data_IF_687353281996
#
_entry.id   IF_687353281996
#
_cell.length_a   1.000
_cell.length_b   1.000
_cell.length_c   1.000
_cell.angle_alpha   90.00
_cell.angle_beta   90.00
_cell.angle_gamma   90.00
#
_symmetry.space_group_name_H-M   'P 1'
#
loop_
_entity.id
_entity.type
_entity.pdbx_description
1 polymer ?
#
# COMPACT_ATOMS: atom_id res chain seq x y z
N UNK A 1 -15.98 41.01 4.48
CA UNK A 1 -16.02 40.85 5.57
C UNK A 1 -14.59 40.28 6.22
N UNK A 2 -14.01 39.14 5.57
CA UNK A 2 -12.89 39.17 6.29
C UNK A 2 -11.26 39.65 6.07
N UNK A 3 -11.71 40.80 4.94
CA UNK A 3 -10.89 42.16 4.93
C UNK A 3 -11.41 42.97 5.94
N UNK A 4 -12.12 43.38 6.75
CA UNK A 4 -12.73 44.11 7.37
C UNK A 4 -12.92 43.85 8.87
N UNK A 5 -12.05 42.51 9.22
CA UNK A 5 -12.20 42.09 10.89
C UNK A 5 -13.43 41.56 11.04
N UNK A 6 -14.57 41.90 10.38
CA UNK A 6 -16.04 41.38 10.70
C UNK A 6 -15.83 39.80 11.13
N UNK A 7 -15.41 38.77 10.26
CA UNK A 7 -15.48 37.60 10.40
C UNK A 7 -14.47 36.97 10.87
N UNK A 8 -14.23 36.11 12.05
CA UNK A 8 -12.83 35.05 12.03
C UNK A 8 -13.31 33.61 11.52
N UNK A 9 -12.24 32.92 10.67
CA UNK A 9 -12.51 31.91 9.90
C UNK A 9 -11.09 31.01 9.76
N UNK A 10 -11.40 29.88 10.17
CA UNK A 10 -10.96 28.76 10.31
C UNK A 10 -11.07 27.94 8.47
N UNK A 11 -10.24 27.56 7.61
CA UNK A 11 -10.60 26.80 6.33
C UNK A 11 -9.51 25.95 7.11
N UNK A 12 -10.11 24.28 6.33
CA UNK A 12 -8.98 23.25 6.48
C UNK A 12 -9.30 22.81 4.84
N UNK A 13 -8.04 22.11 4.41
CA UNK A 13 -8.00 22.18 2.86
C UNK A 13 -6.79 21.32 2.92
N UNK A 14 -6.49 20.30 1.93
CA UNK A 14 -5.51 19.44 1.41
C UNK A 14 -4.40 20.49 1.10
N UNK A 15 -3.27 20.44 0.53
CA UNK A 15 -2.00 20.62 0.56
C UNK A 15 -2.11 21.01 -1.58
N UNK A 16 -2.61 19.97 -1.96
CA UNK A 16 -2.81 19.99 -3.07
C UNK A 16 -4.04 20.82 -3.53
N UNK A 17 -5.10 20.78 -3.32
CA UNK A 17 -6.17 21.45 -3.38
C UNK A 17 -5.62 23.37 -2.64
N UNK A 18 -5.21 23.38 -1.42
CA UNK A 18 -4.38 24.91 -1.33
C UNK A 18 -3.11 25.32 -2.71
N UNK A 19 -3.16 24.66 -3.12
CA UNK A 19 -1.96 25.05 -4.60
C UNK A 19 -2.63 25.63 -5.69
N UNK A 20 -3.60 24.80 -5.56
CA UNK A 20 -4.41 25.13 -6.91
C UNK A 20 -5.62 25.89 -6.96
N UNK A 21 -6.13 26.58 -5.23
CA UNK A 21 -6.82 27.24 -5.43
C UNK A 21 -6.81 28.75 -4.36
N UNK A 22 -6.09 28.43 -3.36
CA UNK A 22 -5.84 29.31 -2.63
C UNK A 22 -4.32 30.12 -2.82
N UNK A 23 -3.99 29.40 -3.48
CA UNK A 23 -1.70 29.86 -3.60
C UNK A 23 -2.32 31.05 -5.13
N UNK A 24 -3.29 30.27 -6.25
CA UNK A 24 -3.67 31.38 -7.43
C UNK A 24 -4.17 32.53 -6.87
N UNK A 25 -4.88 32.98 -5.76
CA UNK A 25 -5.91 34.07 -5.25
C UNK A 25 -5.00 34.61 -4.47
N UNK A 26 -4.10 35.62 -4.99
CA UNK A 26 -3.44 36.26 -4.05
C UNK A 26 -4.35 37.03 -2.85
N UNK A 27 -5.59 37.13 -3.22
CA UNK A 27 -6.28 37.80 -2.51
C UNK A 27 -7.06 37.03 -0.75
N UNK A 28 -6.99 35.51 -0.75
CA UNK A 28 -6.96 34.79 0.05
C UNK A 28 -5.71 34.61 0.60
N UNK A 29 -4.74 34.25 -0.19
CA UNK A 29 -3.34 33.99 0.24
C UNK A 29 -2.63 35.04 1.43
N UNK A 30 -3.09 36.20 1.19
CA UNK A 30 -2.91 37.24 1.89
C UNK A 30 -3.69 37.20 3.01
N UNK A 31 -4.94 36.93 3.84
CA UNK A 31 -5.40 36.59 4.27
C UNK A 31 -5.50 35.76 5.34
N UNK A 32 -4.95 34.42 4.81
CA UNK A 32 -5.13 33.44 5.78
C UNK A 32 -3.27 32.92 6.30
N UNK A 33 -3.38 32.71 7.29
CA UNK A 33 -2.16 32.53 7.87
C UNK A 33 -1.96 30.89 7.77
N UNK A 34 -1.33 29.71 7.02
CA UNK A 34 -0.77 29.17 6.41
C UNK A 34 -0.49 28.22 7.77
N UNK A 35 -1.17 26.88 8.14
CA UNK A 35 -0.55 25.85 9.20
C UNK A 35 -0.76 24.79 8.93
N UNK A 36 0.66 24.46 8.72
CA UNK A 36 0.70 22.72 8.30
C UNK A 36 0.48 21.87 9.24
N UNK A 37 -0.23 20.84 9.28
CA UNK A 37 -0.77 19.76 10.16
C UNK A 37 0.46 18.89 9.80
N UNK A 38 1.14 18.02 10.09
CA UNK A 38 1.93 17.38 9.89
C UNK A 38 1.36 15.46 10.87
N UNK A 39 1.35 14.75 9.51
CA UNK A 39 0.97 12.84 10.18
C UNK A 39 1.28 13.02 11.05
N UNK A 40 0.27 12.07 12.44
CA UNK A 40 0.95 11.74 13.11
C UNK A 40 1.96 10.61 12.60
N UNK A 41 2.83 10.12 14.28
CA UNK A 41 3.83 8.72 13.97
C UNK A 41 2.85 7.54 14.28
N UNK A 42 3.50 6.71 14.33
CA UNK A 42 3.03 5.25 15.10
C UNK A 42 2.77 5.63 16.75
N UNK A 43 3.44 5.72 17.26
CA UNK A 43 4.00 6.36 18.86
C UNK A 43 2.52 7.23 19.14
N UNK A 44 2.65 7.89 18.35
CA UNK A 44 1.63 9.01 18.72
C UNK A 44 -0.05 8.45 18.43
N UNK A 45 0.00 7.81 17.25
CA UNK A 45 -1.46 6.92 16.83
C UNK A 45 -1.81 5.92 17.54
N UNK A 46 -0.86 5.07 18.58
CA UNK A 46 -1.00 3.97 19.45
C UNK A 46 -1.79 4.74 20.50
N UNK A 47 -0.99 6.17 21.34
CA UNK A 47 -1.20 6.92 22.29
C UNK A 47 -2.80 7.49 22.11
N UNK A 48 -3.14 7.93 20.58
CA UNK A 48 -4.65 8.34 20.07
C UNK A 48 -5.31 7.06 20.61
N UNK A 49 -5.28 6.17 19.91
CA UNK A 49 -6.22 4.95 20.00
C UNK A 49 -6.57 4.16 21.41
N UNK A 50 -5.57 4.44 22.14
CA UNK A 50 -5.48 3.98 23.79
C UNK A 50 -6.60 4.88 24.27
N UNK A 51 -6.68 6.54 23.74
CA UNK A 51 -7.59 7.36 24.23
C UNK A 51 -9.19 7.09 24.37
N UNK A 52 -8.97 6.53 22.60
CA UNK A 52 -10.62 6.22 21.98
C UNK A 52 -10.74 5.27 22.41
N UNK A 53 -10.36 4.28 22.75
CA UNK A 53 -10.33 2.73 23.27
C UNK A 53 -11.87 2.71 23.88
N UNK A 54 -11.74 3.39 24.54
CA UNK A 54 -12.75 3.22 25.89
C UNK A 54 -14.13 3.39 24.78
N UNK A 55 -14.07 4.09 24.39
CA UNK A 55 -15.50 4.81 23.55
C UNK A 55 -15.97 3.96 22.60
N UNK A 56 -15.29 3.22 21.97
CA UNK A 56 -15.38 2.28 20.91
C UNK A 56 -15.49 0.83 21.24
N UNK A 57 -14.97 0.69 22.57
CA UNK A 57 -15.41 -0.67 23.59
C UNK A 57 -16.90 -0.40 24.11
N UNK A 58 -17.41 0.62 24.52
CA UNK A 58 -18.70 1.00 24.51
C UNK A 58 -19.92 0.58 23.58
N UNK A 59 -19.65 1.38 22.43
CA UNK A 59 -20.15 1.51 21.21
C UNK A 59 -20.26 -0.06 20.96
N UNK A 60 -19.19 -0.95 20.46
CA UNK A 60 -19.10 -2.13 20.41
C UNK A 60 -19.69 -3.29 21.00
N UNK A 61 -19.73 -2.91 22.46
CA UNK A 61 -19.74 -4.07 23.59
C UNK A 61 -18.58 -5.32 23.46
N UNK A 62 -17.23 -4.93 22.96
CA UNK A 62 -16.67 -5.59 23.35
C UNK A 62 -15.37 -4.72 23.69
N UNK A 63 -13.62 -5.46 23.96
CA UNK A 63 -13.00 -5.13 25.04
C UNK A 63 -12.09 -5.20 23.63
N UNK A 64 -10.85 -4.20 23.57
CA UNK A 64 -9.39 -4.07 23.10
C UNK A 64 -8.75 -4.45 24.02
N UNK A 65 -7.24 -6.17 23.25
CA UNK A 65 -6.27 -5.85 24.16
C UNK A 65 -5.35 -4.92 23.71
N UNK A 66 -4.13 -4.86 24.52
CA UNK A 66 -3.13 -3.93 24.34
C UNK A 66 -2.29 -4.02 22.76
N UNK A 67 -2.15 -4.96 22.24
CA UNK A 67 -1.91 -5.69 21.52
C UNK A 67 -2.59 -5.60 19.95
N UNK A 68 -3.82 -5.70 20.37
CA UNK A 68 -4.90 -5.38 18.90
C UNK A 68 -4.85 -3.85 18.72
N UNK A 69 -4.47 -3.10 19.78
CA UNK A 69 -4.26 -1.37 19.46
C UNK A 69 -3.02 -1.26 18.43
N UNK A 70 -2.50 -1.96 18.88
CA UNK A 70 -0.79 -1.65 18.18
C UNK A 70 -0.83 -2.22 17.13
N UNK A 71 -1.25 -3.49 16.83
CA UNK A 71 -1.67 -4.11 15.45
C UNK A 71 -3.02 -3.37 14.37
N UNK A 72 -3.52 -2.30 14.87
CA UNK A 72 -4.25 -1.54 14.20
C UNK A 72 -3.61 -0.39 13.47
N UNK A 73 -2.55 -0.19 14.41
CA UNK A 73 -1.87 1.17 13.93
C UNK A 73 -0.69 0.66 13.11
N UNK A 74 0.34 -0.67 13.13
CA UNK A 74 1.34 -1.02 12.32
C UNK A 74 0.32 -2.18 11.50
N UNK A 75 -0.15 -2.03 11.38
CA UNK A 75 -0.75 -3.46 10.31
C UNK A 75 -1.96 -2.26 8.92
N UNK A 76 -1.99 -0.99 9.48
CA UNK A 76 -2.48 -0.39 8.92
C UNK A 76 -1.31 0.44 8.19
N UNK A 77 -1.07 1.21 9.26
CA UNK A 77 0.37 1.64 8.71
C UNK A 77 0.83 0.89 7.02
N UNK A 78 1.31 -0.84 7.49
CA UNK A 78 2.44 -1.34 6.73
C UNK A 78 0.96 -1.76 5.42
N UNK A 79 -0.22 -2.13 5.55
CA UNK A 79 -1.14 -2.56 4.51
C UNK A 79 -2.20 -1.32 3.73
N UNK A 80 -2.08 -0.40 4.18
CA UNK A 80 -2.96 0.43 4.02
C UNK A 80 -2.70 1.42 3.37
N UNK A 81 -2.71 1.94 2.47
CA UNK A 81 -1.40 3.45 1.54
C UNK A 81 -2.33 4.35 1.20
N UNK A 82 -3.92 4.05 0.96
CA UNK A 82 -4.50 5.43 0.45
C UNK A 82 -5.31 6.30 1.48
N UNK A 83 -5.23 5.98 3.02
CA UNK A 83 -5.26 6.81 3.97
C UNK A 83 -4.15 7.30 5.07
N UNK A 84 -4.08 7.93 5.79
CA UNK A 84 -2.88 8.43 6.65
C UNK A 84 -3.05 8.28 8.09
N UNK A 85 -2.09 7.92 8.93
CA UNK A 85 -2.63 7.74 10.63
C UNK A 85 -3.04 9.27 10.79
N UNK A 86 -3.93 9.25 11.99
CA UNK A 86 -4.19 7.87 12.75
C UNK A 86 -5.62 6.74 11.99
N UNK A 87 -6.19 7.97 11.18
CA UNK A 87 -7.45 8.20 10.45
C UNK A 87 -8.06 6.28 10.51
N UNK A 88 -6.68 5.95 9.08
CA UNK A 88 -6.51 4.56 8.96
C UNK A 88 -6.64 3.31 10.12
N UNK A 89 -6.32 3.60 11.08
CA UNK A 89 -6.32 2.54 12.06
C UNK A 89 -7.43 2.90 13.18
N UNK A 90 -7.96 4.16 13.05
CA UNK A 90 -8.69 4.03 13.81
C UNK A 90 -10.48 3.22 13.00
N UNK A 91 -10.49 3.69 11.40
CA UNK A 91 -11.32 2.81 10.85
C UNK A 91 -11.21 1.02 10.81
N UNK A 92 -9.78 0.84 11.04
CA UNK A 92 -9.27 -0.85 11.22
C UNK A 92 -9.65 -1.51 12.50
N UNK A 93 -9.78 -0.52 13.44
CA UNK A 93 -10.35 -0.76 15.23
C UNK A 93 -12.14 -0.65 15.10
N UNK A 94 -12.31 0.20 14.22
CA UNK A 94 -14.12 0.32 14.57
C UNK A 94 -14.62 -0.52 14.06
N UNK A 95 -14.39 -1.30 12.05
CA UNK A 95 -14.30 -2.14 11.69
C UNK A 95 -14.30 -3.68 12.62
N UNK A 96 -13.12 -3.91 12.74
CA UNK A 96 -12.65 -5.00 13.74
C UNK A 96 -13.80 -4.94 15.20
N UNK A 97 -14.06 -4.14 15.78
CA UNK A 97 -15.01 -4.08 16.62
C UNK A 97 -15.97 -4.38 16.42
N UNK A 98 -16.76 -3.80 15.75
CA UNK A 98 -17.94 -4.19 14.71
C UNK A 98 -18.25 -5.94 14.52
N UNK A 99 -17.59 -6.44 13.27
CA UNK A 99 -17.08 -7.72 13.11
C UNK A 99 -16.70 -8.75 14.34
N UNK A 100 -16.34 -8.23 15.42
CA UNK A 100 -16.06 -9.62 16.27
C UNK A 100 -17.33 -9.57 17.51
N UNK A 101 -18.30 -8.34 17.13
CA UNK A 101 -19.37 -8.32 17.53
C UNK A 101 -20.83 -8.77 17.33
N UNK A 102 -20.42 -8.74 15.99
CA UNK A 102 -21.42 -10.00 14.83
C UNK A 102 -21.15 -10.81 15.08
N UNK A 103 -20.09 -11.65 15.14
CA UNK A 103 -19.72 -13.07 15.40
C UNK A 103 -19.90 -13.91 17.14
N UNK A 104 -20.21 -12.44 18.22
CA UNK A 104 -20.55 -12.44 19.56
C UNK A 104 -21.91 -11.72 19.78
N UNK A 105 -22.56 -11.75 19.39
CA UNK A 105 -23.73 -11.33 19.85
C UNK A 105 -24.42 -10.79 21.30
N UNK A 106 -24.04 -12.27 21.89
CA UNK A 106 -24.50 -12.20 23.61
C UNK A 106 -23.77 -11.99 24.85
N UNK A 107 -22.34 -12.11 24.26
CA UNK A 107 -21.16 -12.08 25.41
C UNK A 107 -20.21 -10.66 24.73
N UNK A 108 -19.72 -10.19 25.88
CA UNK A 108 -18.58 -9.29 25.83
C UNK A 108 -17.31 -9.98 24.98
N UNK A 109 -17.22 -9.49 23.94
CA UNK A 109 -15.74 -10.47 23.49
C UNK A 109 -14.76 -9.68 23.31
N UNK A 110 -13.17 -10.02 23.36
CA UNK A 110 -12.17 -9.47 23.08
C UNK A 110 -11.31 -9.44 22.18
N UNK A 111 -11.47 -8.30 21.35
CA UNK A 111 -10.51 -7.99 20.02
C UNK A 111 -9.12 -8.84 20.01
N UNK A 112 -8.86 -9.52 19.64
CA UNK A 112 -7.26 -9.91 19.42
C UNK A 112 -6.52 -9.25 18.04
N UNK A 113 -5.21 -9.39 18.32
CA UNK A 113 -4.06 -8.83 17.09
C UNK A 113 -4.86 -9.92 15.97
N UNK A 114 -5.10 -11.15 16.06
CA UNK A 114 -5.31 -11.95 15.03
C UNK A 114 -6.82 -11.45 14.35
N UNK A 115 -8.01 -10.75 15.31
CA UNK A 115 -8.79 -10.28 14.45
C UNK A 115 -8.80 -9.14 13.98
N UNK A 116 -7.71 -8.26 14.51
CA UNK A 116 -7.24 -7.09 13.61
C UNK A 116 -6.79 -7.50 11.91
N UNK A 117 -5.94 -8.49 11.81
CA UNK A 117 -5.19 -9.22 10.54
C UNK A 117 -6.26 -9.89 9.62
N UNK A 118 -7.15 -10.22 10.41
CA UNK A 118 -8.58 -10.74 9.65
C UNK A 118 -9.24 -9.95 8.89
N UNK A 119 -9.62 -8.65 9.58
CA UNK A 119 -9.95 -7.44 9.16
C UNK A 119 -9.56 -7.33 7.82
N UNK A 120 -8.08 -6.61 8.33
CA UNK A 120 -6.96 -5.73 7.29
C UNK A 120 -7.13 -7.06 5.75
N UNK A 121 -7.03 -8.20 6.19
CA UNK A 121 -7.27 -8.48 5.10
C UNK A 121 -8.20 -9.08 4.48
N UNK A 122 -9.75 -8.26 4.74
CA UNK A 122 -10.66 -8.19 3.90
C UNK A 122 -11.11 -7.40 3.28
N UNK A 123 -10.28 -6.26 3.83
CA UNK A 123 -10.07 -4.36 3.46
C UNK A 123 -9.16 -4.12 2.58
N UNK A 124 -8.16 -4.97 2.64
CA UNK A 124 -6.82 -5.34 1.46
C UNK A 124 -7.15 -6.11 0.21
N UNK A 125 -8.12 -7.55 0.84
CA UNK A 125 -7.71 -8.32 -0.06
C UNK A 125 -6.53 -9.63 0.45
N UNK A 126 -5.53 -9.45 1.05
CA UNK A 126 -4.25 -9.41 1.34
C UNK A 126 -4.43 -10.90 2.46
N UNK A 127 -4.47 -12.10 2.06
CA UNK A 127 -4.30 -13.29 2.61
C UNK A 127 -4.01 -13.27 4.57
N UNK A 128 -5.17 -13.63 5.17
CA UNK A 128 -4.59 -12.99 6.99
C UNK A 128 -3.82 -13.95 7.13
N UNK A 129 -3.03 -15.32 6.40
CA UNK A 129 -1.79 -16.09 6.85
C UNK A 129 -0.88 -15.89 6.55
N UNK A 130 -0.73 -14.26 5.46
CA UNK A 130 0.63 -13.46 5.62
C UNK A 130 0.57 -12.39 6.39
N UNK A 131 -0.70 -12.14 7.05
CA UNK A 131 0.06 -10.95 8.05
C UNK A 131 -0.03 -10.98 9.42
N UNK A 132 -0.16 -13.02 9.88
CA UNK A 132 0.01 -13.06 11.10
C UNK A 132 1.12 -14.01 11.41
N UNK A 133 1.44 -14.71 10.17
CA UNK A 133 3.28 -15.30 10.13
C UNK A 133 3.84 -14.29 10.10
N UNK A 134 5.05 -14.72 10.79
CA UNK A 134 6.07 -13.95 10.98
C UNK A 134 6.72 -13.87 9.65
N UNK A 135 7.19 -12.36 9.00
CA UNK A 135 7.40 -12.56 7.58
C UNK A 135 8.73 -13.38 7.36
N UNK A 136 9.77 -13.31 8.06
CA UNK A 136 10.62 -13.94 8.63
C UNK A 136 10.78 -15.13 8.39
N UNK A 137 10.18 -16.05 8.93
CA UNK A 137 9.76 -17.60 8.76
C UNK A 137 9.28 -17.79 7.12
N UNK A 138 8.29 -16.92 6.89
CA UNK A 138 8.07 -17.13 5.02
C UNK A 138 9.41 -17.16 4.26
N UNK A 139 9.88 -15.35 4.48
CA UNK A 139 11.30 -15.64 3.54
C UNK A 139 12.33 -16.78 3.61
N UNK A 140 12.60 -17.56 4.93
CA UNK A 140 13.15 -18.48 4.86
C UNK A 140 12.99 -19.71 4.09
N UNK A 141 11.84 -19.68 3.78
CA UNK A 141 10.54 -21.39 3.58
C UNK A 141 10.49 -20.95 1.42
N UNK A 142 10.90 -19.43 1.79
CA UNK A 142 10.62 -18.95 -0.08
C UNK A 142 11.53 -19.69 -1.19
N UNK A 143 12.75 -19.99 -0.75
CA UNK A 143 13.38 -20.72 -1.75
C UNK A 143 13.37 -22.13 -2.09
N UNK A 144 12.62 -22.84 -0.93
CA UNK A 144 11.99 -24.35 -1.23
C UNK A 144 10.71 -24.67 -2.00
N UNK A 145 10.35 -23.18 -1.53
CA UNK A 145 8.43 -23.32 -2.37
C UNK A 145 8.96 -23.03 -3.40
N UNK A 146 9.34 -22.18 -4.19
CA UNK A 146 9.93 -21.98 -5.44
C UNK A 146 10.14 -22.71 -6.48
N UNK A 147 11.33 -23.62 -5.79
CA UNK A 147 12.12 -24.80 -6.15
C UNK A 147 11.15 -25.63 -6.47
N UNK A 148 10.30 -26.19 -5.71
CA UNK A 148 8.95 -27.18 -5.89
C UNK A 148 8.49 -26.64 -7.06
N UNK A 149 7.75 -25.99 -7.48
CA UNK A 149 7.43 -25.03 -8.71
C UNK A 149 8.32 -25.02 -9.78
N UNK A 150 9.05 -24.53 -9.95
CA UNK A 150 10.33 -24.41 -10.86
C UNK A 150 11.48 -25.11 -10.88
N UNK A 151 11.10 -26.13 -11.94
CA UNK A 151 12.67 -26.79 -12.02
C UNK A 151 13.96 -26.54 -12.94
N UNK A 152 14.60 -26.28 -12.58
CA UNK A 152 15.98 -26.45 -13.38
C UNK A 152 16.48 -25.00 -13.58
N UNK A 153 15.75 -24.15 -12.24
CA UNK A 153 16.35 -22.90 -12.20
C UNK A 153 16.93 -22.23 -10.85
N UNK A 154 17.43 -23.29 -10.12
CA UNK A 154 18.03 -23.14 -8.77
C UNK A 154 18.87 -21.71 -8.76
N UNK A 155 19.79 -21.56 -9.46
CA UNK A 155 20.34 -20.29 -9.49
C UNK A 155 20.02 -19.08 -9.35
N UNK A 156 19.13 -18.63 -10.34
CA UNK A 156 17.80 -17.98 -10.65
C UNK A 156 17.07 -17.70 -9.51
N UNK A 157 16.53 -18.84 -9.03
CA UNK A 157 15.81 -18.96 -7.68
C UNK A 157 16.63 -18.50 -6.35
N UNK A 158 17.99 -18.70 -6.10
CA UNK A 158 18.62 -18.48 -4.87
C UNK A 158 18.66 -16.66 -5.52
N UNK A 159 19.35 -16.16 -6.13
CA UNK A 159 19.47 -14.78 -6.74
C UNK A 159 18.52 -13.62 -6.40
N UNK A 160 17.24 -14.17 -6.79
CA UNK A 160 15.84 -13.75 -6.15
C UNK A 160 15.44 -13.51 -5.04
N UNK A 161 15.65 -14.99 -3.94
CA UNK A 161 15.13 -14.71 -2.73
C UNK A 161 16.32 -14.26 -2.03
N UNK A 162 17.96 -14.13 -2.29
CA UNK A 162 18.44 -13.35 -1.44
C UNK A 162 18.21 -11.81 -1.80
N UNK A 163 17.55 -11.24 -2.81
CA UNK A 163 17.30 -9.92 -2.91
C UNK A 163 16.42 -9.71 -2.47
N UNK A 164 15.30 -10.25 -2.59
CA UNK A 164 14.00 -10.32 -1.67
C UNK A 164 14.19 -10.18 -0.17
N UNK A 165 15.16 -11.22 0.34
CA UNK A 165 15.13 -11.66 1.51
C UNK A 165 16.13 -9.91 2.07
N UNK A 166 17.03 -9.68 1.59
CA UNK A 166 18.10 -8.02 1.53
C UNK A 166 16.57 -7.25 1.77
N UNK A 167 15.90 -6.78 0.58
CA UNK A 167 15.15 -5.76 0.60
C UNK A 167 14.32 -5.66 2.21
N UNK A 168 13.80 -6.98 2.54
CA UNK A 168 12.78 -7.05 3.53
C UNK A 168 13.50 -6.74 4.96
N UNK A 169 15.11 -7.30 5.30
CA UNK A 169 15.51 -7.13 5.97
C UNK A 169 15.50 -5.66 6.54
N UNK A 170 15.12 -4.41 6.35
CA UNK A 170 14.92 -3.63 6.56
C UNK A 170 16.16 -2.41 6.13
N UNK A 171 17.22 -2.73 5.06
CA UNK A 171 18.24 -2.22 4.79
C UNK A 171 17.84 -1.03 3.67
N UNK A 172 16.54 -1.23 3.39
CA UNK A 172 16.48 -0.07 1.90
C UNK A 172 15.31 0.56 2.25
N UNK A 173 15.37 1.92 1.66
CA UNK A 173 14.56 2.93 1.62
C UNK A 173 12.68 2.12 1.08
N UNK A 174 11.80 2.55 2.30
CA UNK A 174 10.79 2.31 2.81
C UNK A 174 10.01 2.88 1.16
N UNK A 175 10.41 3.88 -0.11
CA UNK A 175 9.38 4.59 -1.19
C UNK A 175 10.29 3.54 -2.22
N UNK A 176 10.96 3.13 -2.25
CA UNK A 176 11.77 1.81 -3.46
C UNK A 176 10.90 0.26 -3.39
N UNK A 177 10.94 -0.23 -4.15
CA UNK A 177 10.68 -1.65 -4.64
C UNK A 177 11.80 -2.22 -3.68
N UNK A 178 10.67 -3.43 -3.36
CA UNK A 178 11.23 -4.12 -2.53
C UNK A 178 12.73 -5.25 -3.75
N UNK A 179 12.74 -5.53 -4.69
CA UNK A 179 13.88 -5.61 -5.72
C UNK A 179 12.74 -5.55 -7.47
N UNK A 180 14.24 -5.07 -8.04
CA UNK A 180 14.09 -4.91 -9.44
C UNK A 180 15.16 -5.52 -9.89
N UNK A 181 14.49 -6.53 -10.50
CA UNK A 181 15.16 -8.04 -11.36
C UNK A 181 15.24 -8.09 -12.87
N UNK A 182 16.02 -8.16 -13.84
CA UNK A 182 16.22 -8.00 -15.05
C UNK A 182 16.71 -10.07 -15.49
N UNK A 183 15.56 -10.57 -16.14
CA UNK A 183 15.65 -12.26 -16.16
C UNK A 183 16.16 -12.07 -18.21
N UNK A 184 17.51 -12.88 -18.19
CA UNK A 184 17.62 -13.28 -18.82
C UNK A 184 17.70 -14.71 -19.73
N UNK A 185 17.63 -14.77 -20.58
CA UNK A 185 17.30 -15.97 -20.89
C UNK A 185 16.60 -16.39 -22.49
N UNK A 186 16.67 -17.55 -23.00
CA UNK A 186 16.16 -18.12 -24.32
C UNK A 186 14.55 -18.23 -23.97
N UNK A 187 13.30 -18.21 -24.63
CA UNK A 187 12.13 -17.93 -25.28
C UNK A 187 11.94 -19.17 -25.21
N UNK A 188 10.81 -19.71 -23.77
CA UNK A 188 10.23 -20.97 -23.13
C UNK A 188 11.31 -21.35 -22.13
N UNK A 189 12.31 -20.54 -21.31
CA UNK A 189 12.82 -21.37 -20.31
C UNK A 189 12.33 -20.94 -18.90
N UNK A 190 11.47 -19.90 -19.11
CA UNK A 190 10.27 -20.11 -17.84
C UNK A 190 10.50 -18.84 -17.05
N UNK A 191 11.02 -17.64 -17.58
CA UNK A 191 10.98 -16.23 -16.85
C UNK A 191 9.73 -16.00 -16.71
N UNK A 192 8.28 -15.75 -17.35
CA UNK A 192 7.50 -15.64 -16.93
C UNK A 192 6.73 -16.24 -15.88
N UNK A 193 7.07 -17.81 -15.74
CA UNK A 193 6.59 -18.60 -14.75
C UNK A 193 7.36 -18.10 -13.44
N UNK A 194 8.41 -17.59 -13.77
CA UNK A 194 8.99 -17.59 -12.39
C UNK A 194 8.38 -15.99 -11.79
N UNK A 195 8.05 -15.04 -12.63
CA UNK A 195 7.48 -13.84 -11.87
C UNK A 195 6.07 -14.45 -11.40
N UNK A 196 5.04 -15.26 -11.92
CA UNK A 196 4.09 -15.42 -12.14
C UNK A 196 4.05 -15.90 -10.08
N UNK A 197 5.28 -17.42 -10.31
CA UNK A 197 5.11 -17.87 -8.63
C UNK A 197 6.17 -16.97 -7.92
N UNK A 198 6.31 -16.00 -7.84
CA UNK A 198 6.61 -14.77 -7.42
C UNK A 198 5.95 -13.95 -6.82
N UNK A 199 5.06 -13.77 -7.59
CA UNK A 199 3.73 -13.33 -7.35
C UNK A 199 2.98 -14.02 -6.63
N UNK A 200 2.57 -15.12 -6.71
CA UNK A 200 1.69 -16.36 -5.74
C UNK A 200 2.15 -16.18 -4.49
N UNK A 201 3.38 -16.36 -4.68
CA UNK A 201 3.96 -16.58 -3.31
C UNK A 201 4.10 -15.59 -2.47
N UNK A 202 4.46 -14.45 -2.88
CA UNK A 202 4.65 -13.33 -2.38
C UNK A 202 3.33 -12.68 -1.57
N UNK A 203 2.02 -12.26 -2.67
CA UNK A 203 1.05 -12.29 -2.62
C UNK A 203 -0.26 -13.02 -2.57
N UNK A 204 -0.11 -14.30 -2.65
CA UNK A 204 -1.21 -15.19 -2.55
C UNK A 204 -2.10 -15.60 -3.68
N UNK A 205 -1.59 -14.81 -4.89
CA UNK A 205 -2.29 -14.99 -5.79
C UNK A 205 -1.34 -14.98 -7.15
N UNK A 206 -1.41 -15.51 -8.31
CA UNK A 206 -0.48 -15.06 -9.57
C UNK A 206 -1.76 -13.25 -10.14
N UNK A 207 -3.04 -13.23 -9.80
CA UNK A 207 -3.45 -12.19 -10.22
C UNK A 207 -2.94 -11.20 -9.72
N UNK A 208 -2.18 -10.99 -8.50
CA UNK A 208 -1.31 -9.84 -8.13
C UNK A 208 -0.03 -9.86 -8.73
N UNK A 209 0.11 -9.79 -10.12
CA UNK A 209 0.82 -9.82 -11.39
C UNK A 209 0.43 -8.97 -12.18
N UNK A 210 1.12 -7.33 -12.71
CA UNK A 210 0.68 -6.40 -13.38
C UNK A 210 1.81 -7.01 -14.24
N UNK A 211 1.36 -7.39 -15.72
CA UNK A 211 1.98 -7.80 -16.97
C UNK A 211 1.33 -6.33 -18.07
N UNK A 212 2.86 -6.20 -18.38
CA UNK A 212 3.03 -5.15 -19.47
C UNK A 212 3.72 -5.71 -20.32
N UNK A 213 2.87 -5.68 -21.82
CA UNK A 213 3.54 -6.30 -23.03
C UNK A 213 4.78 -4.97 -23.58
N UNK A 214 5.95 -4.85 -23.49
CA UNK A 214 6.88 -3.53 -24.07
C UNK A 214 6.57 -3.85 -25.40
N UNK A 215 6.28 -4.56 -26.18
CA UNK A 215 6.05 -4.09 -27.76
C UNK A 215 5.02 -3.00 -28.28
N UNK A 216 3.83 -2.85 -27.23
CA UNK A 216 2.79 -1.84 -27.15
C UNK A 216 3.23 -0.19 -26.87
N UNK A 217 4.67 -0.43 -26.29
CA UNK A 217 5.61 1.28 -26.04
C UNK A 217 6.64 1.28 -26.60
N UNK A 218 6.79 1.08 -27.85
CA UNK A 218 7.85 1.15 -28.56
C UNK A 218 7.57 2.54 -29.56
N UNK A 219 6.86 3.84 -29.48
CA UNK A 219 6.50 4.54 -29.81
C UNK A 219 6.42 5.94 -28.55
N UNK A 220 7.20 7.03 -29.00
CA UNK A 220 7.47 7.92 -27.83
C UNK A 220 6.45 8.05 -27.10
N UNK A 221 5.35 8.58 -27.84
CA UNK A 221 4.02 9.16 -27.71
C UNK A 221 3.35 8.33 -26.48
N UNK A 222 3.33 6.82 -26.62
CA UNK A 222 3.00 5.28 -25.73
C UNK A 222 3.51 5.78 -24.46
N UNK A 223 4.86 6.01 -23.63
CA UNK A 223 5.37 6.57 -22.56
C UNK A 223 4.49 6.96 -21.66
N UNK A 224 3.68 8.35 -22.55
CA UNK A 224 2.80 9.11 -21.37
C UNK A 224 1.87 8.47 -21.09
N UNK A 225 1.11 7.30 -21.71
CA UNK A 225 -0.03 6.49 -21.51
C UNK A 225 0.63 5.39 -20.52
N UNK A 226 2.07 5.07 -20.24
CA UNK A 226 2.32 4.33 -19.34
C UNK A 226 2.09 4.70 -17.87
N UNK A 227 3.24 6.28 -17.78
CA UNK A 227 3.54 6.83 -16.99
C UNK A 227 2.68 8.11 -16.52
N UNK A 228 1.76 8.80 -17.37
CA UNK A 228 0.52 9.65 -17.32
C UNK A 228 1.33 10.97 -18.04
N UNK A 229 0.09 11.59 -18.59
CA UNK A 229 0.68 13.02 -19.03
C UNK A 229 1.32 14.11 -18.33
N UNK A 230 2.47 15.13 -18.61
CA UNK A 230 3.03 16.13 -18.18
C UNK A 230 1.54 16.91 -17.67
N UNK A 231 1.95 17.76 -16.86
CA UNK A 231 0.67 19.02 -16.27
C UNK A 231 0.78 20.17 -17.85
N UNK A 232 -0.53 19.94 -18.03
CA UNK A 232 -0.58 21.32 -19.27
C UNK A 232 -1.14 20.24 -20.67
N UNK A 233 -0.77 18.75 -20.50
CA UNK A 233 -1.15 18.08 -21.53
C UNK A 233 -2.71 17.52 -21.76
N UNK A 234 -3.25 16.54 -22.71
CA UNK A 234 -4.36 16.61 -23.18
C UNK A 234 -4.25 15.13 -22.54
N UNK A 235 -5.30 14.23 -21.34
CA UNK A 235 -4.86 13.19 -20.71
C UNK A 235 -3.94 13.27 -19.39
N UNK A 236 -3.70 14.65 -18.49
CA UNK A 236 -2.97 14.57 -17.29
C UNK A 236 -3.91 14.11 -16.11
N UNK A 237 -5.35 14.05 -16.30
CA UNK A 237 -6.14 13.93 -14.95
C UNK A 237 -6.44 12.24 -15.07
N UNK A 238 -6.65 11.51 -16.32
CA UNK A 238 -6.72 10.32 -16.80
C UNK A 238 -5.33 9.45 -16.03
N UNK A 239 -4.04 10.23 -15.26
CA UNK A 239 -3.42 8.96 -14.82
C UNK A 239 -2.63 8.05 -15.80
N UNK A 240 -1.73 7.31 -15.23
CA UNK A 240 -0.38 6.53 -16.60
C UNK A 240 -1.35 5.34 -16.08
N UNK A 241 -1.39 4.38 -17.12
CA UNK A 241 -2.08 3.01 -16.64
C UNK A 241 -0.98 1.95 -15.60
N UNK A 242 -0.15 1.87 -15.83
CA UNK A 242 0.93 1.64 -14.55
C UNK A 242 0.65 2.30 -13.30
N UNK A 243 0.86 3.65 -13.37
CA UNK A 243 0.28 4.06 -11.91
C UNK A 243 -1.24 3.88 -11.21
N UNK A 244 -2.07 3.65 -12.06
CA UNK A 244 -3.74 3.33 -11.99
C UNK A 244 -3.23 2.00 -11.72
N UNK A 245 -2.82 0.75 -12.07
CA UNK A 245 -3.11 -0.74 -12.00
C UNK A 245 -2.17 -0.29 -11.19
N UNK A 246 -1.00 -0.04 -10.41
CA UNK A 246 0.10 -0.32 -9.33
C UNK A 246 -1.02 0.26 -7.64
N UNK A 247 -1.45 1.50 -8.48
CA UNK A 247 -2.34 2.31 -6.99
C UNK A 247 -3.88 1.47 -6.63
N UNK A 248 -4.44 0.46 -7.36
CA UNK A 248 -5.34 -0.54 -7.20
C UNK A 248 -5.11 -1.59 -6.60
N UNK A 249 -3.58 -2.08 -7.36
CA UNK A 249 -3.18 -3.33 -6.51
C UNK A 249 -1.53 -3.12 -6.16
N UNK A 250 -1.41 -2.27 -5.40
CA UNK A 250 -0.12 -1.63 -4.25
C UNK A 250 0.79 -2.83 -3.72
N UNK A 251 0.32 -4.08 -3.74
CA UNK A 251 0.91 -5.55 -3.38
C UNK A 251 1.12 -6.34 -4.41
N UNK A 252 1.66 -6.14 -5.47
CA UNK A 252 1.89 -6.31 -6.84
C UNK A 252 3.53 -7.11 -7.27
N UNK A 253 3.83 -7.85 -8.19
CA UNK A 253 4.78 -8.00 -8.81
C UNK A 253 4.73 -7.09 -10.38
N UNK A 254 4.76 -6.76 -10.81
CA UNK A 254 5.29 -5.71 -12.05
C UNK A 254 6.26 -6.09 -13.20
N UNK A 255 5.70 -7.27 -14.02
CA UNK A 255 6.02 -7.75 -14.93
C UNK A 255 5.98 -7.26 -16.38
N UNK A 256 7.52 -6.16 -16.75
CA UNK A 256 7.39 -5.73 -18.15
C UNK A 256 8.19 -6.46 -18.98
N UNK A 257 7.27 -7.32 -20.09
CA UNK A 257 7.67 -8.22 -20.55
C UNK A 257 8.29 -7.63 -21.87
N UNK A 258 9.14 -8.39 -22.91
CA UNK A 258 9.76 -7.74 -23.89
C UNK A 258 10.38 -6.33 -23.80
N UNK A 259 11.26 -6.50 -22.83
CA UNK A 259 11.91 -5.21 -22.32
C UNK A 259 12.65 -4.29 -23.40
N UNK A 260 13.15 -4.97 -24.38
CA UNK A 260 14.27 -5.09 -25.31
C UNK A 260 13.12 -4.06 -26.97
N UNK A 261 11.89 -4.19 -26.47
CA UNK A 261 11.22 -3.57 -27.88
C UNK A 261 10.74 -2.47 -27.08
N UNK A 262 10.91 -1.99 -25.51
CA UNK A 262 10.57 -0.90 -25.05
C UNK A 262 11.28 0.54 -25.52
N UNK A 263 10.74 1.63 -25.84
CA UNK A 263 11.20 2.69 -26.45
C UNK A 263 11.95 3.25 -25.45
N UNK A 264 13.23 3.68 -25.47
CA UNK A 264 14.64 4.04 -24.60
C UNK A 264 14.25 5.23 -23.34
N UNK A 265 12.96 5.69 -23.68
CA UNK A 265 12.28 6.80 -22.44
C UNK A 265 11.66 5.77 -21.32
N UNK A 266 11.11 4.39 -21.69
CA UNK A 266 10.76 3.95 -20.79
C UNK A 266 11.82 3.12 -19.72
#
# INVERSE_FOLDING_TARGET
ALARGEIQCIGATTMDEFRKIVEKDGALDRRFQKIVVERTDIQHSISILDKLKTNYEKYHNVTYSDDAIEACVRMSERYITDRCLPDKAIDVMDETGSMVRLKNPKKTACVTAEDVASMISKMTGIPSGQIAESEGVRLMKMGDKLRSRIIGQDEAIDKVVRAIQRGRAGIKDPGKPIGTFIFFGQTGVGKTQLAKSLAEYLFDSEDNMIRLDMSEYMEKFNVSRLIGAPPGYVGFEEGGQLSERVRRKPYCVVLLDEIEKAHPDV
#
